data_IF_400683100349
#
_entry.id   IF_400683100349
#
_cell.length_a   1.000
_cell.length_b   1.000
_cell.length_c   1.000
_cell.angle_alpha   90.00
_cell.angle_beta   90.00
_cell.angle_gamma   90.00
#
_symmetry.space_group_name_H-M   'P 1'
#
loop_
_entity.id
_entity.type
_entity.pdbx_description
1 polymer ?
#
# COMPACT_ATOMS: atom_id res chain seq x y z
N UNK A 1 -5.86 2.61 -19.07
CA UNK A 1 -3.78 2.83 -19.37
C UNK A 1 -2.78 2.53 -18.25
N UNK A 2 -2.31 1.42 -18.41
CA UNK A 2 -1.31 0.93 -17.36
C UNK A 2 -0.42 1.76 -17.08
N UNK A 3 -0.52 1.39 -15.56
CA UNK A 3 1.08 2.02 -15.27
C UNK A 3 2.17 0.98 -15.59
N UNK A 4 3.05 1.57 -15.54
CA UNK A 4 4.59 1.09 -15.62
C UNK A 4 5.42 -0.20 -15.10
N UNK A 5 4.74 0.59 -13.82
CA UNK A 5 5.06 -0.62 -12.17
C UNK A 5 4.02 -1.14 -11.30
N UNK A 6 4.18 -1.82 -10.84
CA UNK A 6 3.10 -2.18 -9.60
C UNK A 6 3.11 -1.33 -8.24
N UNK A 7 1.46 -0.70 -8.45
CA UNK A 7 1.55 0.66 -7.70
C UNK A 7 0.07 0.31 -6.56
N UNK A 8 0.62 0.29 -4.91
CA UNK A 8 -0.64 0.52 -4.56
C UNK A 8 -0.25 1.87 -3.67
N UNK A 9 -1.83 2.58 -3.75
CA UNK A 9 -2.20 3.58 -2.94
C UNK A 9 -2.77 3.42 -1.23
N UNK A 10 -1.98 3.65 -0.36
CA UNK A 10 -2.39 3.72 1.29
C UNK A 10 -3.47 4.56 1.76
N UNK A 11 -4.23 4.12 2.62
CA UNK A 11 -5.02 5.10 3.72
C UNK A 11 -6.02 5.83 2.86
N UNK A 12 -6.85 5.15 1.67
CA UNK A 12 -7.54 6.47 0.89
C UNK A 12 -8.91 6.26 1.66
N UNK A 13 -9.08 7.79 1.93
CA UNK A 13 -10.40 7.90 2.95
C UNK A 13 -11.72 8.69 2.22
N UNK A 14 -11.64 8.95 0.82
CA UNK A 14 -12.37 9.49 0.03
C UNK A 14 -12.42 9.46 -1.43
N UNK A 15 -13.94 9.71 -2.03
CA UNK A 15 -13.76 9.21 -3.56
C UNK A 15 -13.26 9.54 -4.22
N UNK A 16 -12.63 11.16 -3.96
CA UNK A 16 -11.59 11.64 -5.27
C UNK A 16 -10.60 10.63 -5.46
N UNK A 17 -9.96 11.01 -4.19
CA UNK A 17 -8.69 9.81 -4.25
C UNK A 17 -8.61 8.37 -4.99
N UNK A 18 -9.70 7.52 -4.53
CA UNK A 18 -10.46 6.55 -4.88
C UNK A 18 -10.50 6.61 -6.81
N UNK A 19 -11.39 7.44 -7.10
CA UNK A 19 -11.51 7.37 -8.12
C UNK A 19 -10.61 7.90 -9.29
N UNK A 20 -9.30 8.49 -8.91
CA UNK A 20 -8.49 8.71 -9.42
C UNK A 20 -7.50 7.63 -9.87
N UNK A 21 -7.48 6.99 -8.69
CA UNK A 21 -6.78 6.10 -8.18
C UNK A 21 -7.17 4.86 -9.12
N UNK A 22 -8.09 4.71 -9.50
CA UNK A 22 -8.51 3.47 -10.03
C UNK A 22 -8.98 3.93 -11.55
N UNK A 23 -9.06 5.53 -11.92
CA UNK A 23 -8.84 5.59 -13.38
C UNK A 23 -7.37 5.34 -13.93
N UNK A 24 -5.97 5.47 -13.27
CA UNK A 24 -5.10 5.22 -13.24
C UNK A 24 -4.43 3.98 -13.39
N UNK A 25 -5.43 2.93 -13.52
CA UNK A 25 -5.20 1.65 -13.29
C UNK A 25 -4.16 1.03 -12.46
N UNK A 26 -4.28 2.04 -10.61
CA UNK A 26 -3.40 1.22 -9.87
C UNK A 26 -4.07 0.13 -9.36
N UNK A 27 -3.09 -0.60 -8.78
CA UNK A 27 -3.36 -2.01 -8.65
C UNK A 27 -4.06 -2.65 -7.61
N UNK A 28 -3.73 -2.54 -5.81
CA UNK A 28 -4.10 -2.14 -4.68
C UNK A 28 -4.50 -0.48 -4.21
N UNK A 29 -5.74 -0.68 -3.43
CA UNK A 29 -6.21 0.40 -2.59
C UNK A 29 -6.09 0.43 -1.39
N UNK A 30 -5.79 0.69 -0.61
CA UNK A 30 -5.60 0.71 1.12
C UNK A 30 -6.63 1.32 1.61
N UNK A 31 -7.26 1.08 2.64
CA UNK A 31 -8.29 1.41 3.68
C UNK A 31 -7.93 1.07 5.04
N UNK A 32 -7.57 2.06 5.86
CA UNK A 32 -7.60 1.65 7.71
C UNK A 32 -9.17 1.00 8.10
N UNK A 33 -9.18 -0.36 8.49
CA UNK A 33 -10.50 -0.23 9.30
C UNK A 33 -10.07 0.22 10.99
N UNK A 34 -9.55 0.15 11.05
CA UNK A 34 -9.08 0.58 12.66
C UNK A 34 -10.01 1.53 13.33
N UNK A 35 -11.07 2.02 14.11
CA UNK A 35 -11.49 2.50 14.31
C UNK A 35 -11.16 4.00 15.64
N UNK A 36 -10.04 3.39 15.77
CA UNK A 36 -9.22 4.57 16.78
C UNK A 36 -8.00 5.15 15.99
N UNK A 37 -8.29 5.15 14.11
CA UNK A 37 -7.47 5.62 13.85
C UNK A 37 -8.27 6.94 12.81
N UNK A 38 -7.35 8.15 12.58
CA UNK A 38 -7.67 9.18 11.99
C UNK A 38 -8.18 9.22 10.63
N UNK A 39 -7.75 7.66 10.07
CA UNK A 39 -8.50 7.72 8.38
C UNK A 39 -9.27 6.54 8.26
N UNK A 40 -9.57 6.21 9.63
CA UNK A 40 -10.49 5.22 9.17
C UNK A 40 -12.06 5.59 8.68
N UNK A 41 -12.24 4.17 8.30
CA UNK A 41 -13.46 3.99 6.86
C UNK A 41 -14.27 3.08 7.34
N UNK A 42 -15.79 3.54 7.58
CA UNK A 42 -16.65 2.64 8.56
C UNK A 42 -17.18 1.53 7.10
N UNK A 43 -18.05 0.56 7.71
CA UNK A 43 -18.18 -0.29 6.65
C UNK A 43 -19.15 0.23 5.47
N UNK A 44 -19.54 1.68 6.13
CA UNK A 44 -20.82 2.40 5.26
C UNK A 44 -20.05 2.93 3.98
N UNK A 45 -19.46 3.71 4.49
CA UNK A 45 -18.54 4.28 3.49
C UNK A 45 -17.37 3.61 2.75
N UNK A 46 -17.11 2.52 3.01
CA UNK A 46 -16.30 1.70 2.47
C UNK A 46 -17.30 0.93 1.13
N UNK A 47 -18.29 0.84 1.43
CA UNK A 47 -19.00 0.31 0.41
C UNK A 47 -19.54 1.37 -0.95
N UNK A 48 -19.74 2.70 0.26
CA UNK A 48 -20.00 3.94 -0.84
C UNK A 48 -18.79 4.11 -1.62
N UNK A 49 -17.43 3.97 -1.31
CA UNK A 49 -16.57 4.15 -2.05
C UNK A 49 -16.44 3.39 -3.27
N UNK A 50 -16.42 1.76 -2.65
CA UNK A 50 -15.88 0.71 -3.49
C UNK A 50 -16.93 0.57 -4.82
N UNK A 51 -18.31 0.51 -4.64
CA UNK A 51 -19.65 0.89 -5.57
C UNK A 51 -19.00 1.59 -6.91
N UNK A 52 -18.18 2.20 -6.85
CA UNK A 52 -17.85 3.25 -8.33
C UNK A 52 -16.73 3.05 -8.71
N UNK A 53 -15.71 1.63 -7.98
CA UNK A 53 -14.22 1.34 -8.58
C UNK A 53 -14.56 0.18 -9.44
N UNK A 54 -13.63 0.23 -10.10
CA UNK A 54 -13.59 -0.79 -11.19
C UNK A 54 -12.15 -1.49 -11.41
N UNK A 55 -11.78 -2.69 -11.57
CA UNK A 55 -10.28 -2.86 -11.99
C UNK A 55 -8.95 -2.63 -10.96
N UNK A 56 -9.49 -2.70 -9.48
CA UNK A 56 -8.77 -2.46 -8.58
C UNK A 56 -8.65 -3.22 -7.73
N UNK A 57 -7.90 -3.95 -6.62
CA UNK A 57 -8.24 -5.03 -5.79
C UNK A 57 -8.06 -3.63 -4.16
N UNK A 58 -9.20 -4.08 -2.84
CA UNK A 58 -9.12 -3.72 -1.99
C UNK A 58 -7.89 -4.39 -0.97
N UNK A 59 -7.19 -3.51 -0.05
CA UNK A 59 -6.13 -3.71 1.28
C UNK A 59 -7.09 -3.30 2.41
N UNK A 60 -7.18 -4.22 3.23
CA UNK A 60 -7.73 -3.83 4.65
C UNK A 60 -6.25 -3.33 5.64
N UNK A 61 -6.51 -2.28 6.13
CA UNK A 61 -5.31 -2.22 6.51
C UNK A 61 -5.29 -1.98 7.93
N UNK A 62 -4.09 -2.26 8.82
CA UNK A 62 -4.28 -2.56 10.26
C UNK A 62 -3.00 -2.88 10.69
N UNK A 63 -2.83 -1.56 12.26
CA UNK A 63 -1.43 -1.38 12.84
C UNK A 63 -1.79 -1.34 14.23
N UNK A 64 -2.79 -1.22 14.84
CA UNK A 64 -3.16 -1.26 16.05
C UNK A 64 -3.59 -2.91 16.73
N UNK A 65 -4.54 -3.25 15.55
CA UNK A 65 -5.51 -4.20 16.11
C UNK A 65 -4.75 -5.71 16.57
N UNK A 66 -5.37 -6.93 16.96
CA UNK A 66 -5.14 -8.08 17.36
C UNK A 66 -5.47 -8.60 16.34
N UNK A 67 -4.73 -9.71 16.09
CA UNK A 67 -5.33 -10.93 15.07
C UNK A 67 -6.80 -11.07 15.17
N UNK A 68 -7.13 -11.34 16.65
CA UNK A 68 -8.84 -11.53 16.90
C UNK A 68 -9.70 -10.73 16.21
N UNK A 69 -9.13 -9.34 16.33
CA UNK A 69 -9.70 -7.51 16.62
C UNK A 69 -9.71 -7.78 15.01
N UNK A 70 -8.95 -7.97 13.79
CA UNK A 70 -8.96 -8.12 12.42
C UNK A 70 -9.75 -8.94 12.09
N UNK A 71 -9.99 -10.54 12.05
CA UNK A 71 -10.86 -11.27 11.92
C UNK A 71 -12.44 -10.81 12.02
N UNK A 72 -12.23 -10.13 13.28
CA UNK A 72 -14.00 -9.71 13.60
C UNK A 72 -14.26 -8.39 13.01
N UNK A 73 -12.90 -7.80 12.01
CA UNK A 73 -13.56 -6.41 11.89
C UNK A 73 -13.71 -6.59 10.19
N UNK A 74 -12.87 -7.87 9.81
CA UNK A 74 -13.10 -7.92 8.10
C UNK A 74 -14.38 -8.87 7.90
N UNK A 75 -15.04 -9.37 8.59
CA UNK A 75 -16.34 -9.97 8.64
C UNK A 75 -17.52 -8.69 7.53
N UNK A 76 -17.17 -7.37 7.85
CA UNK A 76 -17.71 -6.26 7.45
C UNK A 76 -17.50 -5.77 5.93
N UNK A 77 -16.47 -6.03 5.51
CA UNK A 77 -15.73 -5.40 4.49
C UNK A 77 -15.28 -6.86 3.38
N UNK A 78 -15.77 -6.20 2.21
CA UNK A 78 -14.98 -7.03 1.27
C UNK A 78 -14.14 -6.60 0.55
N UNK A 79 -12.57 -7.62 0.93
CA UNK A 79 -11.33 -7.33 0.95
C UNK A 79 -10.76 -8.27 0.12
N UNK A 80 -9.39 -7.94 -0.75
CA UNK A 80 -8.75 -9.08 -1.48
C UNK A 80 -7.33 -9.42 -0.19
N UNK A 81 -7.20 -8.28 0.13
CA UNK A 81 -5.67 -8.08 0.78
C UNK A 81 -5.98 -7.73 1.98
N UNK A 82 -5.17 -8.30 3.15
CA UNK A 82 -5.09 -8.20 5.04
C UNK A 82 -3.31 -7.44 5.01
N UNK A 83 -3.52 -6.12 5.43
CA UNK A 83 -2.18 -5.95 5.71
C UNK A 83 -1.86 -5.31 7.03
N UNK A 84 -0.67 -6.03 7.68
CA UNK A 84 -0.54 -5.88 9.12
C UNK A 84 1.18 -5.49 9.41
N UNK A 85 0.77 -4.81 11.27
CA UNK A 85 2.61 -4.14 10.71
C UNK A 85 3.27 -5.35 12.02
N UNK A 86 2.52 -6.78 12.47
CA UNK A 86 3.32 -7.31 13.15
C UNK A 86 2.92 -8.54 12.67
N UNK A 87 4.55 -8.95 12.59
CA UNK A 87 4.77 -10.28 11.93
C UNK A 87 4.37 -11.63 12.57
N UNK A 88 3.73 -11.44 14.20
CA UNK A 88 3.19 -12.46 15.16
C UNK A 88 1.66 -12.71 14.42
N UNK A 89 1.09 -12.18 13.77
CA UNK A 89 0.18 -12.14 13.59
C UNK A 89 -0.23 -12.90 12.29
N UNK A 90 0.69 -13.26 11.46
CA UNK A 90 1.01 -13.49 9.89
C UNK A 90 0.34 -15.34 10.65
N UNK A 91 0.79 -16.03 11.15
CA UNK A 91 0.12 -17.34 11.33
C UNK A 91 -1.19 -17.25 11.71
N UNK A 92 -1.35 -16.90 12.61
CA UNK A 92 -2.97 -16.71 12.61
C UNK A 92 -3.98 -16.41 11.60
N UNK A 93 -3.59 -15.29 10.60
CA UNK A 93 -4.30 -15.03 10.06
C UNK A 93 -4.18 -15.47 8.55
N UNK A 94 -2.91 -16.26 8.17
CA UNK A 94 -2.95 -17.37 7.27
C UNK A 94 -4.37 -18.13 7.08
N UNK A 95 -5.13 -18.28 8.26
CA UNK A 95 -6.18 -19.45 8.15
C UNK A 95 -7.48 -18.93 7.28
N UNK A 96 -7.38 -17.56 7.11
CA UNK A 96 -8.37 -16.95 6.12
C UNK A 96 -8.49 -16.79 4.94
N UNK A 97 -7.70 -17.83 4.02
CA UNK A 97 -7.94 -17.64 2.61
C UNK A 97 -7.64 -16.68 2.14
N UNK A 98 -7.33 -15.43 2.91
CA UNK A 98 -6.61 -14.06 2.22
C UNK A 98 -5.55 -13.81 2.01
N UNK A 99 -4.61 -13.29 1.12
CA UNK A 99 -3.35 -12.94 0.88
C UNK A 99 -2.91 -11.88 1.88
N UNK A 100 -1.95 -11.78 2.30
CA UNK A 100 -1.16 -11.13 3.57
C UNK A 100 -0.20 -10.10 3.30
N UNK A 101 -0.38 -9.09 3.51
CA UNK A 101 1.22 -7.90 3.50
C UNK A 101 1.43 -7.54 4.62
N UNK A 102 2.64 -7.71 4.84
CA UNK A 102 3.42 -7.08 6.02
C UNK A 102 4.18 -5.95 5.78
N UNK A 103 3.45 -5.26 6.25
CA UNK A 103 4.31 -3.76 6.68
C UNK A 103 5.42 -3.29 7.52
N UNK A 104 6.74 -3.28 6.95
CA UNK A 104 7.73 -2.76 8.32
C UNK A 104 8.38 -1.57 7.80
N UNK A 105 9.15 -1.54 9.03
CA UNK A 105 9.73 0.01 8.64
C UNK A 105 11.37 -0.60 7.84
N UNK A 106 12.20 0.63 7.34
CA UNK A 106 13.24 0.04 6.36
C UNK A 106 14.34 -0.48 7.69
N UNK A 107 14.46 -0.19 8.49
CA UNK A 107 15.54 -0.33 9.69
C UNK A 107 15.06 -1.62 10.58
N UNK A 108 13.99 -2.33 10.85
CA UNK A 108 14.03 -3.71 10.83
C UNK A 108 13.84 -4.59 9.62
N UNK A 109 13.65 -4.35 8.77
CA UNK A 109 13.98 -4.76 7.50
C UNK A 109 14.89 -5.86 7.75
N UNK A 110 16.02 -5.96 7.96
CA UNK A 110 17.54 -6.89 8.22
C UNK A 110 16.74 -7.89 9.09
N UNK A 111 16.03 -7.78 10.05
CA UNK A 111 15.68 -8.74 11.14
C UNK A 111 14.70 -9.85 10.78
N UNK A 112 14.28 -9.21 9.64
CA UNK A 112 12.86 -10.17 9.31
C UNK A 112 13.10 -11.59 8.75
N UNK A 113 12.90 -12.29 9.05
CA UNK A 113 12.98 -14.19 7.82
C UNK A 113 13.02 -13.94 6.64
N UNK A 114 13.65 -14.73 6.22
CA UNK A 114 13.36 -14.55 4.59
C UNK A 114 12.10 -15.48 3.32
N UNK A 115 11.56 -16.56 4.17
CA UNK A 115 10.51 -16.77 3.95
C UNK A 115 9.16 -16.76 4.97
N UNK A 116 8.71 -15.87 4.92
CA UNK A 116 7.35 -15.17 5.41
C UNK A 116 6.23 -15.35 4.63
N UNK A 117 5.51 -16.40 5.26
CA UNK A 117 4.64 -16.42 4.40
C UNK A 117 3.33 -15.10 4.07
N UNK A 118 3.94 -14.37 3.13
CA UNK A 118 3.07 -13.45 2.48
C UNK A 118 3.10 -13.10 0.84
N UNK A 119 1.96 -11.93 0.59
CA UNK A 119 1.96 -12.00 -1.00
C UNK A 119 2.45 -10.70 -0.90
N UNK A 120 2.93 -9.80 -0.32
CA UNK A 120 3.76 -8.28 -0.69
C UNK A 120 4.15 -8.08 0.77
N UNK A 121 5.32 -7.56 0.67
CA UNK A 121 6.31 -6.50 1.92
C UNK A 121 6.31 -5.40 1.39
N UNK A 122 5.28 -4.79 2.25
CA UNK A 122 5.83 -3.18 2.13
C UNK A 122 6.82 -2.74 3.13
N UNK A 123 7.71 -2.28 2.55
CA UNK A 123 9.01 -1.01 3.07
C UNK A 123 8.27 -0.08 3.16
N UNK A 124 8.78 1.20 4.47
CA UNK A 124 8.21 2.28 4.53
C UNK A 124 9.85 2.74 5.02
N UNK A 125 9.76 4.25 5.15
CA UNK A 125 11.03 4.68 6.04
C UNK A 125 10.65 6.07 7.17
N UNK A 126 11.07 6.28 7.91
CA UNK A 126 10.73 7.99 8.33
C UNK A 126 11.35 9.12 7.58
N UNK A 127 12.34 8.79 7.00
CA UNK A 127 12.82 9.62 5.93
C UNK A 127 12.46 9.35 4.52
N UNK A 128 12.48 10.94 3.91
CA UNK A 128 12.00 10.76 2.57
C UNK A 128 13.34 10.62 2.03
N UNK A 129 14.33 10.29 1.98
CA UNK A 129 15.61 10.56 0.89
C UNK A 129 16.06 8.75 1.57
N UNK A 130 16.68 8.17 0.76
CA UNK A 130 16.86 6.78 0.67
C UNK A 130 18.47 6.93 0.55
N UNK A 131 19.43 6.37 1.19
CA UNK A 131 20.68 6.57 1.11
C UNK A 131 21.13 5.36 0.46
N UNK A 132 22.68 5.13 -0.07
CA UNK A 132 22.92 3.85 -0.89
C UNK A 132 22.95 2.90 -0.11
N UNK A 133 23.12 2.62 1.25
CA UNK A 133 23.01 1.62 1.98
C UNK A 133 21.47 1.09 2.31
N UNK A 134 20.60 2.21 2.12
CA UNK A 134 19.42 1.45 2.58
C UNK A 134 19.20 0.74 1.35
N UNK A 135 19.20 1.60 -0.03
CA UNK A 135 19.22 0.71 -1.21
C UNK A 135 19.25 -0.51 -1.24
N UNK A 136 20.42 -0.66 -0.92
CA UNK A 136 21.06 -2.13 -0.68
C UNK A 136 20.04 -2.72 -0.11
N UNK A 137 19.84 -2.48 1.24
CA UNK A 137 19.17 -3.66 1.98
C UNK A 137 17.67 -3.61 0.97
N UNK A 138 17.02 -2.74 0.52
CA UNK A 138 15.88 -2.83 -0.46
C UNK A 138 15.82 -4.03 -1.32
N UNK A 139 17.13 -3.33 -1.91
CA UNK A 139 16.97 -5.02 -2.76
C UNK A 139 17.82 -6.19 -2.43
N UNK A 140 18.33 -6.66 -1.46
CA UNK A 140 18.70 -7.73 -0.66
C UNK A 140 17.54 -8.05 -0.67
N UNK A 141 16.46 -7.32 0.63
CA UNK A 141 14.97 -8.01 0.51
C UNK A 141 14.04 -8.23 -0.69
N UNK A 142 14.42 -7.65 -1.56
CA UNK A 142 13.27 -7.63 -3.13
C UNK A 142 13.90 -9.09 -3.53
N UNK A 143 14.96 -9.48 -3.07
CA UNK A 143 15.43 -10.88 -4.41
C UNK A 143 14.71 -12.32 -3.51
N UNK A 144 13.94 -11.89 -2.30
CA UNK A 144 13.26 -12.42 -1.85
C UNK A 144 11.82 -12.23 -1.38
N UNK A 145 11.15 -11.14 -1.80
CA UNK A 145 9.95 -11.12 -1.41
C UNK A 145 9.57 -10.06 -2.56
N UNK A 146 7.79 -10.04 -3.11
CA UNK A 146 7.66 -9.01 -4.05
C UNK A 146 7.28 -8.10 -2.58
N UNK A 147 8.59 -7.10 -3.01
CA UNK A 147 8.81 -5.56 -2.21
C UNK A 147 8.09 -4.78 -3.11
N UNK A 148 6.76 -3.80 -2.50
CA UNK A 148 6.51 -2.87 -2.55
C UNK A 148 7.14 -1.29 -1.58
N UNK A 149 8.04 -0.27 -2.33
CA UNK A 149 8.88 0.25 -1.57
C UNK A 149 7.82 1.85 -1.28
N UNK A 150 7.73 1.87 -0.02
CA UNK A 150 6.54 2.99 0.25
C UNK A 150 7.15 4.31 0.97
N UNK A 151 8.60 4.62 0.11
CA UNK A 151 9.10 5.67 0.84
C UNK A 151 10.27 6.14 -0.01
N UNK A 152 10.56 7.32 0.05
CA UNK A 152 11.50 8.02 -1.44
C UNK A 152 11.26 7.42 -3.01
N UNK A 153 10.17 7.59 -3.03
CA UNK A 153 9.15 7.55 -3.96
C UNK A 153 8.99 9.17 -4.59
N UNK A 154 9.17 9.97 -6.06
CA UNK A 154 8.91 10.76 -6.59
C UNK A 154 8.89 10.78 -7.96
N UNK A 155 7.94 11.64 -8.48
CA UNK A 155 7.39 11.70 -9.76
C UNK A 155 8.98 11.63 -11.02
N UNK A 156 10.01 12.02 -10.26
CA UNK A 156 11.54 12.41 -11.06
C UNK A 156 12.02 10.69 -10.81
N UNK A 157 11.75 9.93 -9.78
CA UNK A 157 12.28 8.64 -9.76
C UNK A 157 11.43 7.75 -9.74
N UNK A 158 10.07 7.54 -9.53
CA UNK A 158 9.48 6.31 -9.57
C UNK A 158 10.02 4.83 -10.30
N UNK A 159 9.97 5.66 -11.45
CA UNK A 159 10.44 4.24 -12.33
C UNK A 159 12.07 3.40 -12.24
N UNK A 160 12.63 4.57 -11.88
CA UNK A 160 14.05 4.36 -11.87
C UNK A 160 14.58 3.65 -10.24
N UNK A 161 13.46 3.73 -9.16
CA UNK A 161 13.92 3.68 -8.38
C UNK A 161 13.93 2.23 -8.15
N UNK A 162 12.77 1.84 -8.71
CA UNK A 162 12.04 0.18 -8.96
C UNK A 162 13.17 -0.73 -9.63
N UNK A 163 13.96 0.20 -10.62
CA UNK A 163 14.35 -1.05 -11.48
C UNK A 163 15.76 -0.71 -10.88
N UNK A 164 16.48 0.33 -9.84
CA UNK A 164 17.76 0.15 -9.00
C UNK A 164 17.31 -0.61 -7.53
N UNK A 165 16.41 -0.73 -7.10
CA UNK A 165 16.37 -1.76 -6.13
C UNK A 165 15.74 -3.45 -6.48
N UNK A 166 15.32 -3.75 -7.98
CA UNK A 166 14.75 -4.22 -7.83
C UNK A 166 13.14 -5.24 -7.65
N UNK A 167 12.80 -3.80 -6.43
CA UNK A 167 11.35 -3.73 -6.45
C UNK A 167 10.54 -4.05 -6.84
N UNK A 168 9.22 -4.54 -6.28
CA UNK A 168 8.04 -5.40 -7.57
C UNK A 168 6.99 -4.37 -7.51
N UNK A 169 7.23 -3.38 -7.21
CA UNK A 169 6.57 -1.78 -7.18
C UNK A 169 6.68 -0.97 -6.39
N UNK A 170 6.00 0.20 -6.52
CA UNK A 170 5.66 0.99 -5.18
C UNK A 170 4.41 1.16 -4.52
N UNK A 171 4.72 1.97 -3.35
CA UNK A 171 3.49 2.26 -2.75
C UNK A 171 3.16 3.76 -2.28
N UNK A 172 2.60 4.35 -2.71
CA UNK A 172 1.75 5.76 -2.28
C UNK A 172 0.94 5.90 -0.98
N UNK A 173 0.76 6.76 -0.56
CA UNK A 173 0.13 7.61 0.68
C UNK A 173 -1.47 8.36 -0.16
N UNK A 174 -2.48 8.07 -0.08
CA UNK A 174 -4.05 8.76 0.09
C UNK A 174 -3.62 9.85 0.56
N UNK A 175 -3.76 11.20 0.75
CA UNK A 175 -3.72 12.44 0.98
C UNK A 175 -4.71 12.53 2.41
N UNK A 176 -4.53 13.57 2.91
CA UNK A 176 -5.38 13.84 3.92
C UNK A 176 -6.37 14.90 3.18
N UNK A 177 -7.73 14.88 3.11
CA UNK A 177 -8.36 15.81 2.33
C UNK A 177 -8.82 17.05 3.61
N UNK A 178 -7.81 18.28 3.35
CA UNK A 178 -7.83 19.25 4.02
C UNK A 178 -9.13 19.53 4.21
N UNK A 179 -9.96 19.94 2.78
CA UNK A 179 -11.24 20.20 3.09
C UNK A 179 -11.80 19.33 1.82
N UNK A 180 -13.01 18.87 1.48
CA UNK A 180 -13.83 18.25 0.28
C UNK A 180 -13.79 19.53 -1.08
N UNK A 181 -12.63 18.91 -1.80
CA UNK A 181 -12.69 19.11 -3.00
C UNK A 181 -10.97 20.36 -2.80
N UNK A 182 -10.39 20.40 -1.96
CA UNK A 182 -9.00 21.07 -2.01
C UNK A 182 -7.55 19.80 -1.22
N UNK A 183 -7.07 19.34 -2.22
CA UNK A 183 -5.61 18.51 -1.49
C UNK A 183 -4.28 19.48 -2.02
N UNK A 184 -3.19 19.24 -1.54
CA UNK A 184 -2.15 18.80 -2.15
C UNK A 184 -2.38 17.86 -3.08
N UNK A 185 -2.87 17.95 -4.25
CA UNK A 185 -3.39 16.54 -5.01
C UNK A 185 -1.83 16.30 -5.95
N UNK A 186 -0.70 17.42 -5.86
CA UNK A 186 0.11 17.50 -7.02
C UNK A 186 0.95 16.11 -6.85
N UNK A 187 1.60 15.69 -5.67
CA UNK A 187 2.42 14.48 -5.46
C UNK A 187 1.95 13.15 -6.18
N UNK A 188 1.01 12.94 -5.57
CA UNK A 188 0.11 11.50 -5.68
C UNK A 188 -0.30 11.62 -7.69
N UNK A 189 -0.71 12.30 -7.83
CA UNK A 189 -1.30 13.09 -9.57
C UNK A 189 0.39 12.70 -10.70
N UNK A 190 1.11 13.71 -9.93
CA UNK A 190 2.68 13.83 -10.59
C UNK A 190 3.16 12.12 -10.78
N UNK A 191 3.50 11.33 -9.67
CA UNK A 191 3.77 10.07 -9.93
C UNK A 191 3.22 9.35 -10.74
N UNK A 192 1.96 9.62 -10.08
CA UNK A 192 1.40 8.54 -11.01
C UNK A 192 1.40 8.81 -12.75
N UNK A 193 0.81 9.98 -13.31
CA UNK A 193 1.37 10.68 -14.45
C UNK A 193 2.93 10.12 -14.83
N UNK A 194 3.75 10.40 -14.05
CA UNK A 194 5.13 10.36 -14.47
C UNK A 194 4.94 8.72 -14.69
N UNK A 195 4.38 7.54 -14.22
CA UNK A 195 4.61 6.07 -14.26
C UNK A 195 3.41 5.65 -15.52
N UNK A 196 2.73 6.60 -16.24
CA UNK A 196 1.46 5.92 -17.07
C UNK A 196 2.64 5.70 -18.43
N UNK A 197 2.18 4.52 -19.00
CA UNK A 197 2.67 4.00 -20.11
C UNK A 197 2.07 4.95 -21.15
N UNK A 198 2.74 5.77 -21.82
CA UNK A 198 2.59 6.88 -23.06
C UNK A 198 2.51 5.92 -24.39
N UNK A 199 3.16 4.04 -24.47
CA UNK A 199 3.32 3.62 -25.67
C UNK A 199 2.10 3.27 -25.77
N UNK A 200 0.61 2.85 -25.51
CA UNK A 200 -0.77 2.58 -26.09
C UNK A 200 -1.76 3.70 -26.79
#
# INVERSE_FOLDING_TARGET
MALKTFVKVSTVNNLSDARYCAGMEVNLIGFNLEKDNSNYISPENYNELTEWLSGVQYVGEFEGYSSSEVIETIENYNIDYIQVVDVTQLEALKTLDIPLILKTDLNTLGQLPTDLAVEYLLVTSGENEISQEELKKISDAAAHYKLLLGSGVTDQNAESIVQQTNAYGIALQGGDELRPGYKDYDELADILEALEDEDY
#
